data_IF_124141038569
#
_entry.id   IF_124141038569
#
_cell.length_a   1.000
_cell.length_b   1.000
_cell.length_c   1.000
_cell.angle_alpha   90.00
_cell.angle_beta   90.00
_cell.angle_gamma   90.00
#
_symmetry.space_group_name_H-M   'P 1'
#
loop_
_entity.id
_entity.type
_entity.pdbx_description
1 polymer ?
#
# COMPACT_ATOMS: atom_id res chain seq x y z
N UNK A 1 -38.70 14.38 -20.85
CA UNK A 1 -37.60 13.11 -20.37
C UNK A 1 -36.65 12.58 -21.37
N UNK A 2 -37.55 12.01 -22.41
CA UNK A 2 -36.38 11.50 -23.73
C UNK A 2 -34.67 12.15 -24.13
N UNK A 3 -34.99 13.28 -23.98
CA UNK A 3 -33.66 13.99 -24.12
C UNK A 3 -32.70 14.05 -23.04
N UNK A 4 -33.14 14.14 -21.58
CA UNK A 4 -32.25 13.76 -20.89
C UNK A 4 -31.76 12.03 -20.29
N UNK A 5 -32.31 10.85 -21.17
CA UNK A 5 -32.31 9.93 -21.00
C UNK A 5 -31.45 9.81 -22.02
N UNK A 6 -31.19 10.09 -23.25
CA UNK A 6 -30.59 10.07 -24.36
C UNK A 6 -29.14 10.40 -23.69
N UNK A 7 -29.12 11.72 -23.00
CA UNK A 7 -27.59 12.46 -22.33
C UNK A 7 -27.20 11.58 -21.84
N UNK A 8 -27.77 10.71 -20.83
CA UNK A 8 -27.33 9.82 -19.44
C UNK A 8 -27.18 8.72 -20.21
N UNK A 9 -27.42 8.05 -21.63
CA UNK A 9 -27.10 6.66 -22.57
C UNK A 9 -25.87 7.59 -22.87
N UNK A 10 -25.64 8.39 -23.63
CA UNK A 10 -24.54 8.79 -24.29
C UNK A 10 -23.34 9.11 -22.97
N UNK A 11 -23.43 9.87 -22.51
CA UNK A 11 -22.39 9.83 -21.34
C UNK A 11 -21.83 8.42 -20.69
N UNK A 12 -22.96 7.78 -20.28
CA UNK A 12 -22.20 6.05 -20.01
C UNK A 12 -21.82 5.40 -21.23
N UNK A 13 -22.14 5.59 -22.75
CA UNK A 13 -21.27 4.81 -23.53
C UNK A 13 -19.93 5.82 -23.43
N UNK A 14 -19.90 7.11 -23.56
CA UNK A 14 -18.88 7.43 -23.12
C UNK A 14 -17.71 7.03 -22.10
N UNK A 15 -18.27 6.62 -21.12
CA UNK A 15 -17.57 6.17 -19.64
C UNK A 15 -17.29 4.75 -20.09
N UNK A 16 -17.79 4.24 -20.47
CA UNK A 16 -17.77 2.43 -20.97
C UNK A 16 -16.45 2.18 -21.90
N UNK A 17 -16.56 3.31 -23.33
CA UNK A 17 -15.21 3.61 -23.96
C UNK A 17 -14.15 3.56 -23.15
N UNK A 18 -14.08 4.60 -22.39
CA UNK A 18 -12.93 5.61 -21.47
C UNK A 18 -12.50 4.44 -20.77
N UNK A 19 -13.54 3.68 -19.70
CA UNK A 19 -12.92 2.50 -19.31
C UNK A 19 -12.36 1.29 -19.87
N UNK A 20 -12.86 0.93 -20.69
CA UNK A 20 -12.38 -0.06 -22.07
C UNK A 20 -10.87 0.50 -22.10
N UNK A 21 -10.51 1.35 -22.70
CA UNK A 21 -9.14 2.12 -23.04
C UNK A 21 -8.16 1.96 -22.24
N UNK A 22 -8.70 2.29 -20.63
CA UNK A 22 -8.19 1.91 -19.49
C UNK A 22 -7.66 0.95 -19.34
N UNK A 23 -8.83 -0.05 -19.20
CA UNK A 23 -8.78 -1.17 -19.02
C UNK A 23 -7.20 -2.38 -20.22
N UNK A 24 -7.28 -2.07 -21.28
CA UNK A 24 -6.73 -2.45 -22.30
C UNK A 24 -4.83 -1.93 -22.15
N UNK A 25 -5.10 -0.55 -21.41
CA UNK A 25 -3.73 0.22 -21.28
C UNK A 25 -2.68 -0.28 -21.12
N UNK A 26 -1.42 -0.91 -21.29
CA UNK A 26 -0.01 -1.68 -20.78
C UNK A 26 0.26 -1.02 -19.21
N UNK A 27 -0.03 0.09 -19.04
CA UNK A 27 0.15 0.85 -17.74
C UNK A 27 -0.73 -0.12 -16.91
N UNK A 28 -1.60 -0.11 -16.88
CA UNK A 28 -3.01 -0.53 -16.27
C UNK A 28 -2.92 -2.11 -16.29
N UNK A 29 -2.39 -2.61 -16.94
CA UNK A 29 -2.43 -4.03 -16.87
C UNK A 29 -1.37 -4.47 -16.02
N UNK A 30 -0.24 -3.69 -15.86
CA UNK A 30 1.19 -4.02 -15.28
C UNK A 30 0.80 -3.10 -13.64
N UNK A 31 -0.09 -2.12 -13.37
CA UNK A 31 -0.44 -2.44 -12.17
C UNK A 31 -1.57 -3.10 -11.50
N UNK A 32 -2.53 -3.94 -12.69
CA UNK A 32 -2.94 -4.78 -11.90
C UNK A 32 -2.37 -5.88 -11.74
N UNK A 33 -1.47 -6.90 -12.22
CA UNK A 33 -0.21 -7.67 -11.96
C UNK A 33 0.77 -7.32 -10.81
N UNK A 34 0.97 -6.13 -10.55
CA UNK A 34 1.38 -5.78 -9.23
C UNK A 34 0.58 -5.87 -8.01
N UNK A 35 -0.39 -4.87 -8.13
CA UNK A 35 -1.75 -5.29 -7.69
C UNK A 35 -2.06 -6.70 -6.93
N UNK A 36 -1.99 -7.73 -8.11
CA UNK A 36 -2.13 -8.98 -8.07
C UNK A 36 -0.59 -9.73 -6.86
N UNK A 37 0.22 -9.48 -7.31
CA UNK A 37 1.10 -9.84 -6.22
C UNK A 37 1.16 -9.63 -5.37
N UNK A 38 0.78 -8.00 -4.96
CA UNK A 38 1.05 -7.59 -2.92
C UNK A 38 -0.37 -8.09 -2.41
N UNK A 39 -1.13 -8.39 -3.17
CA UNK A 39 -2.38 -9.30 -2.97
C UNK A 39 -2.03 -10.66 -1.86
N UNK A 40 -1.51 -11.19 -2.75
CA UNK A 40 -0.85 -12.83 -2.22
C UNK A 40 0.11 -12.79 -1.40
N UNK A 41 1.17 -11.60 -1.66
CA UNK A 41 2.10 -11.34 -0.54
C UNK A 41 1.54 -10.97 1.03
N UNK A 42 0.22 -10.30 0.89
CA UNK A 42 -0.67 -9.97 2.43
C UNK A 42 -1.26 -11.53 2.67
N UNK A 43 -1.55 -12.22 1.62
CA UNK A 43 -2.38 -13.67 2.15
C UNK A 43 -1.37 -14.86 2.81
N UNK A 44 -0.12 -14.37 2.64
CA UNK A 44 1.06 -14.97 3.18
C UNK A 44 1.69 -14.71 4.91
N UNK A 45 1.73 -13.21 4.39
CA UNK A 45 2.00 -12.82 5.80
C UNK A 45 0.99 -12.69 7.04
N UNK A 46 -0.83 -12.43 6.52
CA UNK A 46 -1.59 -12.77 7.39
C UNK A 46 -1.50 -14.04 8.24
N UNK A 47 -1.16 -15.21 7.26
CA UNK A 47 -1.19 -16.39 7.92
C UNK A 47 -0.18 -16.82 8.89
N UNK A 48 1.26 -16.17 8.42
CA UNK A 48 2.42 -15.55 9.37
C UNK A 48 2.02 -15.16 10.95
N UNK A 49 1.10 -14.26 10.35
CA UNK A 49 0.89 -13.44 11.98
C UNK A 49 -0.16 -13.56 12.81
N UNK A 50 -0.86 -14.83 12.67
CA UNK A 50 -1.52 -15.83 13.71
C UNK A 50 -0.80 -16.50 14.41
N UNK A 51 -1.30 -16.24 15.97
CA UNK A 51 -0.61 -16.65 17.14
C UNK A 51 0.04 -18.34 16.45
N UNK A 52 -0.45 -18.99 16.19
CA UNK A 52 -0.06 -20.54 15.65
C UNK A 52 -0.15 -21.17 14.34
N UNK A 53 0.56 -20.19 13.32
CA UNK A 53 0.40 -20.68 12.06
C UNK A 53 0.30 -22.04 11.78
N UNK A 54 -0.57 -22.89 10.79
CA UNK A 54 -0.33 -24.20 10.47
C UNK A 54 0.83 -24.29 10.05
N UNK A 55 1.55 -25.34 9.77
CA UNK A 55 2.56 -25.48 8.31
C UNK A 55 2.29 -25.87 7.61
N UNK A 56 3.16 -25.36 6.49
CA UNK A 56 2.92 -25.66 5.13
C UNK A 56 1.50 -25.27 4.53
N UNK A 57 1.17 -23.91 5.11
CA UNK A 57 -0.26 -23.53 4.56
C UNK A 57 -0.34 -22.16 2.94
N UNK A 58 -1.13 -22.33 2.91
CA UNK A 58 -0.90 -21.38 1.39
C UNK A 58 -0.19 -22.01 0.03
N UNK A 59 0.84 -23.14 -0.16
CA UNK A 59 1.28 -23.78 -0.91
C UNK A 59 0.67 -22.96 -2.44
N UNK A 60 -0.68 -23.08 -2.30
CA UNK A 60 -1.46 -22.68 -3.56
C UNK A 60 -1.10 -21.50 -4.63
N UNK A 61 -1.04 -20.10 -3.07
CA UNK A 61 -0.77 -18.73 -2.55
C UNK A 61 0.31 -18.77 -3.41
N UNK A 62 1.28 -19.34 -2.56
CA UNK A 62 2.68 -19.50 -3.53
C UNK A 62 3.56 -19.61 -4.37
N UNK A 63 2.73 -20.96 -5.00
CA UNK A 63 2.56 -21.18 -6.20
C UNK A 63 2.13 -20.28 -7.55
N UNK A 64 1.16 -19.79 -7.11
CA UNK A 64 0.46 -18.09 -7.85
C UNK A 64 0.74 -17.31 -7.62
N UNK A 65 1.56 -16.94 -6.22
CA UNK A 65 2.59 -15.78 -6.84
C UNK A 65 3.97 -15.82 -7.47
N UNK A 66 4.54 -17.24 -7.59
CA UNK A 66 5.70 -17.30 -8.35
C UNK A 66 5.17 -17.31 -9.67
N UNK A 67 4.29 -17.63 -10.01
CA UNK A 67 4.06 -17.66 -11.29
C UNK A 67 3.73 -15.74 -11.77
N UNK A 68 3.00 -15.07 -11.25
CA UNK A 68 2.66 -14.17 -11.35
C UNK A 68 4.03 -13.06 -11.25
N UNK A 69 4.96 -13.49 -10.45
CA UNK A 69 6.33 -12.63 -10.22
C UNK A 69 6.94 -12.90 -11.74
N UNK A 70 7.05 -14.11 -12.13
CA UNK A 70 7.39 -14.77 -13.34
C UNK A 70 6.89 -13.56 -14.63
N UNK A 71 5.62 -13.50 -14.64
CA UNK A 71 5.03 -12.78 -15.11
C UNK A 71 5.74 -11.31 -15.91
N UNK A 72 5.22 -10.66 -14.08
CA UNK A 72 5.95 -9.65 -13.92
C UNK A 72 7.27 -8.72 -14.78
N UNK A 73 8.24 -10.13 -14.38
CA UNK A 73 10.17 -10.04 -14.23
C UNK A 73 10.11 -9.58 -16.06
N UNK A 74 9.29 -10.40 -17.08
CA UNK A 74 9.16 -10.44 -18.34
C UNK A 74 9.37 -8.76 -19.05
N UNK A 75 8.41 -8.27 -18.34
CA UNK A 75 8.80 -6.08 -19.01
C UNK A 75 8.22 -5.83 -17.28
N UNK A 76 9.48 -5.48 -16.19
CA UNK A 76 9.38 -5.36 -15.32
C UNK A 76 8.89 -3.51 -14.63
N UNK A 77 9.13 -2.77 -14.28
CA UNK A 77 8.25 -1.41 -13.97
C UNK A 77 10.24 -0.78 -13.41
N UNK A 78 10.56 0.30 -13.29
CA UNK A 78 11.29 0.67 -13.07
C UNK A 78 11.24 0.26 -11.41
N UNK A 79 10.35 0.67 -10.29
CA UNK A 79 10.05 0.27 -9.35
C UNK A 79 9.60 -1.49 -9.06
N UNK A 80 10.54 -2.03 -8.35
CA UNK A 80 10.50 -3.33 -8.15
C UNK A 80 9.82 -4.09 -6.72
N UNK A 81 9.21 -2.45 -6.38
CA UNK A 81 8.70 -3.15 -4.64
C UNK A 81 8.02 -4.31 -4.65
N UNK A 82 6.87 -4.52 -5.60
CA UNK A 82 5.94 -5.65 -4.78
C UNK A 82 7.02 -6.84 -5.65
N UNK A 83 7.78 -7.33 -6.02
CA UNK A 83 8.87 -8.08 -6.27
C UNK A 83 9.90 -8.30 -4.90
N UNK A 84 10.24 -6.79 -4.24
CA UNK A 84 10.77 -7.34 -2.91
C UNK A 84 9.94 -7.92 -1.96
N UNK A 85 8.86 -7.61 -2.01
CA UNK A 85 7.73 -7.33 -1.11
C UNK A 85 7.33 -9.13 -1.10
N UNK A 86 7.43 -9.70 -2.35
CA UNK A 86 7.37 -11.09 -2.58
C UNK A 86 8.33 -11.93 -2.07
N UNK A 87 9.78 -11.75 -2.28
CA UNK A 87 11.06 -11.97 -1.64
C UNK A 87 11.21 -11.78 -0.19
N UNK A 88 10.51 -10.47 0.54
CA UNK A 88 10.63 -10.38 2.00
C UNK A 88 9.80 -11.08 2.94
N UNK A 89 8.49 -11.69 2.57
CA UNK A 89 7.33 -12.56 2.66
C UNK A 89 7.98 -13.99 2.11
N UNK A 90 8.42 -14.78 1.30
CA UNK A 90 8.70 -15.98 0.83
C UNK A 90 10.26 -16.24 2.26
N UNK A 91 10.73 -15.07 2.51
CA UNK A 91 11.88 -15.44 3.11
C UNK A 91 11.85 -15.71 4.64
N UNK A 92 10.78 -14.32 4.94
CA UNK A 92 10.07 -15.04 6.55
C UNK A 92 9.35 -16.38 6.39
N UNK A 93 8.35 -16.67 5.47
CA UNK A 93 8.06 -17.79 5.10
C UNK A 93 8.62 -19.00 5.44
N UNK A 94 9.95 -19.49 4.60
CA UNK A 94 11.03 -20.39 4.80
C UNK A 94 11.33 -20.17 6.30
N UNK A 95 12.16 -19.00 6.71
CA UNK A 95 12.65 -18.81 8.09
C UNK A 95 11.42 -19.78 9.45
N UNK A 96 10.25 -19.64 8.93
CA UNK A 96 9.27 -19.84 10.33
C UNK A 96 9.28 -21.38 10.49
N UNK A 97 8.95 -22.12 9.04
CA UNK A 97 9.13 -23.06 8.74
C UNK A 97 10.16 -24.58 9.00
N UNK A 98 11.59 -23.57 9.01
CA UNK A 98 12.54 -24.10 8.56
C UNK A 98 13.20 -24.10 10.58
N UNK A 99 12.65 -23.21 11.62
CA UNK A 99 12.75 -23.01 12.63
C UNK A 99 11.76 -23.86 13.57
N UNK A 100 10.67 -24.80 12.60
CA UNK A 100 9.80 -25.78 12.90
C UNK A 100 9.89 -27.09 12.70
N UNK A 101 11.35 -27.14 12.01
CA UNK A 101 11.89 -28.39 11.09
C UNK A 101 11.13 -29.20 10.07
N UNK A 102 10.31 -28.25 9.50
CA UNK A 102 9.01 -28.91 8.86
C UNK A 102 9.51 -29.41 7.69
N UNK A 103 9.34 -30.32 7.33
CA UNK A 103 9.36 -31.32 5.71
C UNK A 103 8.70 -31.70 4.93
N UNK A 104 7.87 -31.00 3.61
CA UNK A 104 7.21 -31.75 2.69
C UNK A 104 7.56 -31.35 1.29
N UNK A 105 7.35 -32.06 0.17
CA UNK A 105 7.23 -31.73 -1.11
C UNK A 105 6.84 -30.08 -1.64
N UNK A 106 5.61 -29.88 -1.19
CA UNK A 106 4.90 -27.91 -1.49
C UNK A 106 6.13 -26.93 -0.44
N UNK A 107 6.71 -27.71 0.25
CA UNK A 107 7.89 -26.85 0.84
C UNK A 107 9.36 -26.69 0.69
N UNK A 108 9.37 -28.14 -0.11
CA UNK A 108 11.12 -27.69 -0.81
C UNK A 108 10.40 -27.05 -2.44
N UNK A 109 9.56 -27.43 -2.88
CA UNK A 109 8.62 -26.14 -4.21
C UNK A 109 9.41 -24.61 -3.02
N UNK A 110 8.48 -24.57 -2.59
CA UNK A 110 8.94 -23.34 -2.15
C UNK A 110 9.42 -22.36 -1.96
N UNK A 111 10.90 -23.48 -0.84
CA UNK A 111 12.22 -23.20 -1.04
C UNK A 111 12.66 -22.67 -2.47
N UNK A 112 12.20 -23.42 -3.43
CA UNK A 112 12.56 -23.57 -5.08
C UNK A 112 12.11 -21.97 -5.47
N UNK A 113 11.14 -21.60 -5.14
CA UNK A 113 10.28 -20.28 -5.87
C UNK A 113 10.87 -19.08 -4.99
N UNK A 114 11.31 -19.43 -3.47
CA UNK A 114 12.10 -18.22 -2.75
C UNK A 114 13.94 -17.91 -3.40
N UNK A 115 13.99 -19.15 -3.50
CA UNK A 115 15.38 -19.18 -4.67
C UNK A 115 15.61 -18.10 -5.60
N UNK A 116 13.98 -18.45 -6.24
CA UNK A 116 14.32 -17.61 -8.02
C UNK A 116 13.90 -16.14 -7.87
N UNK A 117 12.53 -15.76 -6.97
CA UNK A 117 12.61 -14.92 -6.53
C UNK A 117 13.70 -13.77 -5.70
N UNK A 118 14.49 -14.16 -4.90
CA UNK A 118 15.46 -13.90 -4.38
C UNK A 118 16.75 -13.32 -5.80
N UNK A 119 16.92 -14.10 -6.14
CA UNK A 119 17.83 -13.96 -7.59
C UNK A 119 16.98 -12.79 -8.44
N UNK A 120 15.64 -12.27 -9.05
CA UNK A 120 15.50 -11.10 -9.11
C UNK A 120 15.89 -9.61 -8.47
N UNK A 121 16.11 -10.23 -6.69
CA UNK A 121 16.80 -9.28 -5.96
C UNK A 121 17.74 -8.84 -5.60
N UNK A 122 18.77 -9.71 -5.95
CA UNK A 122 20.40 -9.49 -5.80
C UNK A 122 21.12 -8.05 -6.04
N UNK A 123 20.58 -6.82 -6.35
CA UNK A 123 20.97 -5.78 -6.61
C UNK A 123 20.56 -4.84 -5.28
N UNK A 124 19.57 -5.87 -3.93
CA UNK A 124 19.28 -4.89 -3.21
C UNK A 124 19.84 -5.47 -1.89
N UNK A 125 20.71 -5.26 -1.62
CA UNK A 125 21.71 -5.69 -0.26
C UNK A 125 20.53 -6.11 0.90
N UNK A 126 19.43 -5.99 0.93
CA UNK A 126 18.48 -5.87 2.49
C UNK A 126 17.14 -6.34 1.51
N UNK A 127 16.85 -7.38 0.88
CA UNK A 127 15.18 -7.93 0.97
C UNK A 127 14.48 -7.76 1.86
N UNK A 128 14.90 -7.77 3.21
CA UNK A 128 14.31 -8.12 4.67
C UNK A 128 13.25 -6.44 5.10
N UNK A 129 13.54 -5.66 4.14
CA UNK A 129 12.67 -4.55 4.67
C UNK A 129 11.28 -4.40 3.94
N UNK A 130 11.18 -4.89 3.13
CA UNK A 130 9.86 -4.54 1.65
C UNK A 130 8.70 -5.63 2.27
N UNK A 131 9.09 -7.11 2.82
CA UNK A 131 8.19 -7.76 3.12
C UNK A 131 8.20 -8.55 4.19
N UNK A 132 6.79 -9.71 4.82
CA UNK A 132 7.17 -10.26 5.82
C UNK A 132 6.32 -9.75 6.81
N UNK A 133 6.53 -10.49 8.03
CA UNK A 133 6.07 -9.84 9.78
C UNK A 133 7.04 -9.18 10.18
N UNK A 134 6.69 -8.28 11.12
CA UNK A 134 7.32 -8.02 12.13
C UNK A 134 6.47 -8.28 13.75
N UNK A 135 7.73 -8.40 14.27
CA UNK A 135 7.51 -9.01 15.23
C UNK A 135 7.69 -7.64 16.41
N UNK A 136 6.21 -7.73 17.18
CA UNK A 136 6.19 -6.38 17.65
C UNK A 136 6.17 -6.77 19.49
N UNK A 137 6.96 -6.58 20.75
CA UNK A 137 6.62 -6.58 21.59
C UNK A 137 5.98 -5.54 22.67
N UNK A 138 5.28 -5.75 23.39
CA UNK A 138 4.94 -4.03 24.59
C UNK A 138 6.00 -3.97 25.32
N UNK A 139 7.16 -4.76 25.58
CA UNK A 139 7.90 -4.50 25.92
C UNK A 139 8.88 -3.46 25.34
N UNK A 140 9.42 -3.63 24.15
CA UNK A 140 9.86 -3.17 23.07
C UNK A 140 9.25 -1.60 23.07
N UNK A 141 8.22 -1.63 23.41
CA UNK A 141 7.65 -0.05 22.79
C UNK A 141 7.78 0.78 23.39
N UNK A 142 8.56 1.55 23.19
CA UNK A 142 8.68 2.95 23.83
C UNK A 142 7.26 4.08 23.75
N UNK A 143 6.66 4.30 24.75
CA UNK A 143 5.36 4.66 24.55
C UNK A 143 5.04 5.68 26.17
N UNK A 144 4.73 7.03 25.88
CA UNK A 144 4.42 7.65 27.01
C UNK A 144 2.76 8.33 26.66
N UNK A 145 2.21 7.42 27.68
CA UNK A 145 0.43 7.30 27.58
C UNK A 145 0.16 8.46 28.29
N UNK A 146 0.96 9.51 28.97
CA UNK A 146 0.47 10.53 29.26
C UNK A 146 0.57 11.34 28.15
N UNK A 147 1.45 11.57 26.96
CA UNK A 147 1.54 12.71 25.92
C UNK A 147 0.44 12.15 24.91
N UNK A 148 -0.29 10.81 24.76
CA UNK A 148 -0.66 10.46 23.81
C UNK A 148 -2.11 11.01 24.95
N UNK A 149 -2.19 11.22 25.90
CA UNK A 149 -3.71 11.38 26.19
C UNK A 149 -3.85 12.72 26.51
N UNK A 150 -2.63 13.59 26.31
CA UNK A 150 -2.30 14.86 26.19
C UNK A 150 -3.32 15.22 24.67
N UNK A 151 -2.35 14.74 23.98
CA UNK A 151 -2.60 14.82 22.25
C UNK A 151 -4.37 15.12 22.10
N UNK A 152 -5.18 14.05 23.07
CA UNK A 152 -6.08 13.71 22.21
C UNK A 152 -7.17 14.74 23.36
N UNK A 153 -6.66 15.12 24.32
CA UNK A 153 -7.52 15.97 25.04
C UNK A 153 -7.32 17.48 24.88
N UNK A 154 -5.90 17.93 23.83
CA UNK A 154 -5.86 19.21 23.61
C UNK A 154 -6.39 19.69 22.13
N UNK A 155 -6.58 18.20 20.96
CA UNK A 155 -7.03 18.53 19.84
C UNK A 155 -8.11 19.01 19.71
N UNK A 156 -8.57 20.12 18.91
CA UNK A 156 -9.57 20.66 18.74
C UNK A 156 -9.74 21.11 17.42
N UNK A 157 -11.08 21.34 16.92
CA UNK A 157 -11.79 21.52 15.55
C UNK A 157 -11.20 23.21 15.76
N UNK A 158 -10.48 23.93 15.39
CA UNK A 158 -10.00 25.55 14.74
C UNK A 158 -10.48 25.73 13.59
N UNK A 159 -11.28 26.95 13.75
CA UNK A 159 -11.49 27.98 12.76
C UNK A 159 -10.98 29.04 12.21
N UNK A 160 -10.42 30.05 13.08
CA UNK A 160 -9.43 31.05 12.61
C UNK A 160 -8.32 30.72 13.27
N UNK A 161 -7.47 30.87 12.51
CA UNK A 161 -5.66 30.94 12.40
C UNK A 161 -4.73 32.09 12.98
N UNK A 162 -4.02 32.39 13.22
CA UNK A 162 -3.00 33.26 12.73
C UNK A 162 -2.46 33.29 11.37
N UNK A 163 -2.67 34.75 10.99
CA UNK A 163 -1.67 34.88 9.60
C UNK A 163 -0.35 34.50 9.66
N UNK A 164 -0.12 33.88 10.17
CA UNK A 164 1.50 33.81 9.76
C UNK A 164 1.73 31.48 9.21
N UNK A 165 2.70 31.65 8.14
CA UNK A 165 3.25 31.16 7.37
C UNK A 165 4.02 29.31 8.60
N UNK A 166 3.79 28.40 8.02
CA UNK A 166 3.84 27.18 8.87
C UNK A 166 4.82 27.06 7.57
N UNK A 167 5.75 26.41 8.25
CA UNK A 167 7.55 25.88 7.57
C UNK A 167 7.13 24.56 6.86
N UNK A 168 7.76 24.34 5.91
CA UNK A 168 7.12 23.49 4.93
C UNK A 168 7.92 22.07 5.56
N UNK A 169 8.93 22.08 6.50
CA UNK A 169 9.03 20.84 7.24
C UNK A 169 8.30 20.27 8.40
N UNK A 170 7.76 21.56 9.01
CA UNK A 170 6.72 20.69 10.08
C UNK A 170 5.90 20.29 8.91
N UNK A 171 5.23 20.56 7.75
CA UNK A 171 4.16 20.19 7.20
C UNK A 171 4.65 19.03 6.52
N UNK A 172 5.65 18.34 5.96
CA UNK A 172 6.29 17.61 5.74
C UNK A 172 6.78 16.32 6.98
N UNK A 173 6.96 16.63 8.06
CA UNK A 173 7.02 15.82 9.49
C UNK A 173 5.51 15.61 9.74
N UNK A 174 4.63 16.06 9.62
CA UNK A 174 3.08 15.66 9.66
C UNK A 174 2.54 15.12 9.19
N UNK A 175 3.06 14.88 7.63
CA UNK A 175 2.57 13.90 6.26
C UNK A 175 3.20 12.50 6.66
N UNK A 176 4.24 12.40 7.22
CA UNK A 176 5.40 11.59 7.69
C UNK A 176 4.90 10.66 8.59
N UNK A 177 4.51 11.16 9.61
CA UNK A 177 3.53 11.15 10.87
C UNK A 177 1.87 10.19 10.15
N UNK A 178 1.08 10.97 9.36
CA UNK A 178 0.52 10.61 8.88
C UNK A 178 0.25 9.24 8.71
N UNK A 179 1.49 8.83 7.75
CA UNK A 179 1.86 7.71 6.96
C UNK A 179 1.61 6.62 7.86
N UNK A 180 2.03 6.49 8.99
CA UNK A 180 1.99 5.32 9.93
C UNK A 180 0.27 4.96 10.06
N UNK A 181 -0.49 5.70 10.08
CA UNK A 181 -1.80 5.07 9.60
C UNK A 181 -1.89 3.73 9.01
N UNK A 182 -2.76 2.52 9.60
CA UNK A 182 -2.53 1.66 8.50
C UNK A 182 -3.57 1.50 7.20
N UNK A 183 -3.22 0.61 6.53
CA UNK A 183 -3.87 0.70 4.71
C UNK A 183 -4.39 -0.89 4.30
N UNK A 184 -5.21 -0.71 3.66
CA UNK A 184 -5.72 -2.09 3.27
C UNK A 184 -4.46 -2.64 2.38
N UNK A 185 -3.28 -4.02 2.89
CA UNK A 185 -2.81 -4.14 1.78
C UNK A 185 -1.54 -3.08 2.01
N UNK A 186 -1.37 -2.42 2.91
CA UNK A 186 -0.38 -1.50 2.70
C UNK A 186 -0.27 -0.76 1.21
N UNK A 187 -1.69 -0.11 1.34
CA UNK A 187 -1.52 0.46 -0.19
C UNK A 187 -0.98 1.64 -0.52
N UNK A 188 -1.23 2.23 1.13
CA UNK A 188 -1.20 4.03 1.18
C UNK A 188 -2.01 4.68 -0.08
N UNK A 189 -3.09 4.08 -0.15
CA UNK A 189 -3.80 5.07 -1.35
C UNK A 189 -4.78 6.06 -1.00
N UNK A 190 -3.74 7.02 -0.49
CA UNK A 190 -3.83 8.59 0.03
C UNK A 190 -2.54 9.17 -0.98
N UNK A 191 -3.25 10.54 -1.49
CA UNK A 191 -2.28 11.78 -1.96
C UNK A 191 -2.13 12.87 -1.13
N UNK A 192 -1.29 14.02 -0.96
CA UNK A 192 -1.60 14.95 -0.17
C UNK A 192 -1.11 16.35 -0.90
N UNK A 193 -2.37 17.10 -0.87
CA UNK A 193 -1.83 18.06 -1.74
C UNK A 193 -1.90 19.26 -0.71
N UNK A 194 -0.57 20.13 -0.97
CA UNK A 194 -0.39 21.40 0.29
C UNK A 194 -1.25 22.43 -0.89
N UNK A 195 -1.49 23.24 -0.20
CA UNK A 195 -2.35 24.32 -0.69
C UNK A 195 -2.30 25.64 0.19
N UNK A 196 -1.75 26.77 -0.78
CA UNK A 196 -1.51 27.89 -0.07
C UNK A 196 -3.11 28.76 -0.21
N UNK A 197 -3.79 29.66 0.60
CA UNK A 197 -5.04 29.46 1.17
C UNK A 197 -5.27 30.88 0.43
N UNK A 198 -3.96 31.84 0.22
CA UNK A 198 -4.76 32.86 -0.40
C UNK A 198 -4.69 32.79 -2.19
N UNK A 199 -3.66 32.04 -2.19
CA UNK A 199 -3.53 31.28 -3.88
C UNK A 199 -4.96 30.95 -4.66
N UNK A 200 -5.57 29.91 -3.57
CA UNK A 200 -6.48 29.45 -3.87
C UNK A 200 -8.00 29.95 -3.76
N UNK A 201 -7.78 31.35 -3.01
CA UNK A 201 -8.92 32.20 -3.28
C UNK A 201 -8.73 32.68 -4.35
N UNK A 202 -7.77 33.38 -4.59
CA UNK A 202 -7.51 34.11 -6.23
C UNK A 202 -7.67 33.27 -7.25
N UNK A 203 -7.83 31.77 -7.00
CA UNK A 203 -8.19 30.72 -8.29
C UNK A 203 -9.19 30.55 -8.65
N UNK A 204 -10.24 29.99 -7.20
CA UNK A 204 -11.16 29.04 -6.76
C UNK A 204 -12.51 30.39 -6.44
N UNK A 205 -12.43 31.51 -5.87
CA UNK A 205 -12.91 32.87 -5.61
C UNK A 205 -14.91 32.17 -5.90
N UNK A 206 -15.13 31.53 -6.56
CA UNK A 206 -16.51 31.57 -6.41
C UNK A 206 -17.24 29.90 -6.71
N UNK A 207 -16.04 28.87 -6.52
CA UNK A 207 -16.65 27.35 -6.96
C UNK A 207 -16.81 26.23 -5.79
N UNK A 208 -16.36 27.01 -4.18
CA UNK A 208 -16.31 26.04 -3.44
C UNK A 208 -17.48 26.47 -2.51
N UNK A 209 -18.11 25.84 -2.26
CA UNK A 209 -19.20 26.05 -1.45
C UNK A 209 -18.96 25.17 -0.23
N UNK A 210 -18.83 25.79 0.98
CA UNK A 210 -18.30 25.56 2.87
C UNK A 210 -16.92 26.13 2.61
N UNK A 211 -16.51 26.67 2.22
CA UNK A 211 -15.09 27.12 2.86
C UNK A 211 -14.79 28.32 2.89
N UNK A 212 -15.94 29.57 3.11
CA UNK A 212 -16.11 30.72 3.38
C UNK A 212 -15.07 31.30 4.45
N UNK A 213 -14.84 30.41 5.13
CA UNK A 213 -14.36 30.83 6.61
C UNK A 213 -12.64 30.45 6.98
N UNK A 214 -12.65 29.81 5.66
CA UNK A 214 -10.96 29.44 5.87
C UNK A 214 -9.86 30.35 5.02
N UNK A 215 -10.20 31.63 4.66
CA UNK A 215 -10.00 32.53 3.84
C UNK A 215 -9.30 33.60 4.50
#
# INVERSE_FOLDING_TARGET
MIKKTLIDIMYALRESKRKQKILKGKAFQKSRLEAAIIRLVHSIEKGLSIKSPRLGFGYKTIERLALLVDEYMKDPAQDLTCVYMAGGALKSYCNFHDSKEFESHQYTNTKKFYEKINNYCCSVNEITEYGGIKRVLLSELDCDINEIEKLFRTRHSIREFENKPVETEKIKKAIALAQHAPSACNRQAVRVYVVNGKKLLEEYNNNLEGIGGFA
#
